data_IF_088241715642
#
_entry.id   IF_088241715642
#
_cell.length_a   1.000
_cell.length_b   1.000
_cell.length_c   1.000
_cell.angle_alpha   90.00
_cell.angle_beta   90.00
_cell.angle_gamma   90.00
#
_symmetry.space_group_name_H-M   'P 1'
#
loop_
_entity.id
_entity.type
_entity.pdbx_description
1 polymer ?
#
# COMPACT_ATOMS: atom_id res chain seq x y z
N UNK A 1 -7.53 6.16 22.09
CA UNK A 1 -8.06 5.51 21.74
C UNK A 1 -8.39 4.86 20.11
N UNK A 2 -7.68 6.48 19.41
CA UNK A 2 -7.60 6.58 17.98
C UNK A 2 -6.07 5.92 17.60
N UNK A 3 -5.14 6.49 18.33
CA UNK A 3 -3.28 6.30 18.19
C UNK A 3 -3.05 4.67 17.47
N UNK A 4 -3.68 3.89 18.63
CA UNK A 4 -2.87 3.02 17.97
C UNK A 4 -3.53 1.95 17.32
N UNK A 5 -4.67 2.65 16.32
CA UNK A 5 -5.35 2.09 15.30
C UNK A 5 -4.38 2.36 14.13
N UNK A 6 -4.16 3.80 14.55
CA UNK A 6 -3.03 4.43 13.34
C UNK A 6 -1.99 3.73 13.26
N UNK A 7 -1.14 3.44 14.36
CA UNK A 7 -0.10 2.73 14.32
C UNK A 7 0.09 1.16 13.79
N UNK A 8 -0.89 0.49 13.72
CA UNK A 8 -1.07 -0.62 13.52
C UNK A 8 -1.69 -0.83 11.90
N UNK A 9 -2.26 0.09 11.32
CA UNK A 9 -1.92 0.51 9.99
C UNK A 9 -0.91 1.15 9.46
N UNK A 10 0.09 1.70 10.23
CA UNK A 10 1.60 1.44 9.51
C UNK A 10 2.35 0.45 9.43
N UNK A 11 2.85 -0.35 10.78
CA UNK A 11 3.28 -1.13 10.67
C UNK A 11 2.83 -2.46 10.08
N UNK A 12 1.59 -2.61 9.57
CA UNK A 12 0.99 -3.41 8.61
C UNK A 12 1.26 -3.25 7.03
N UNK A 13 1.48 -2.01 7.02
CA UNK A 13 1.62 -1.32 5.89
C UNK A 13 3.82 -1.47 5.35
N UNK A 14 4.15 -1.30 6.81
CA UNK A 14 5.44 -1.73 6.55
C UNK A 14 5.90 -3.12 6.57
N UNK A 15 5.03 -3.83 7.38
CA UNK A 15 5.43 -5.65 6.99
C UNK A 15 5.19 -6.04 5.70
N UNK A 16 3.97 -5.58 4.78
CA UNK A 16 3.82 -5.94 3.83
C UNK A 16 4.84 -4.76 2.71
N UNK A 17 5.58 -3.78 3.26
CA UNK A 17 6.56 -3.16 1.99
C UNK A 17 7.55 -4.81 2.06
N UNK A 18 8.19 -4.60 3.65
CA UNK A 18 9.01 -5.32 3.64
C UNK A 18 8.66 -6.92 3.11
N UNK A 19 7.68 -7.40 2.87
CA UNK A 19 7.34 -8.89 2.71
C UNK A 19 7.46 -8.84 0.86
N UNK A 20 7.63 -7.56 0.41
CA UNK A 20 7.44 -7.28 -1.03
C UNK A 20 8.88 -7.07 -1.74
N UNK A 21 9.59 -6.43 -0.41
CA UNK A 21 11.31 -6.40 -0.95
C UNK A 21 11.38 -7.86 -1.00
N UNK A 22 11.27 -8.44 0.00
CA UNK A 22 11.99 -9.81 0.45
C UNK A 22 11.89 -10.92 -0.65
N UNK A 23 10.62 -10.89 -1.80
CA UNK A 23 10.05 -11.42 -2.85
C UNK A 23 10.97 -10.92 -4.16
N UNK A 24 11.70 -9.96 -3.93
CA UNK A 24 12.39 -9.92 -5.06
C UNK A 24 13.82 -9.18 -4.77
N UNK A 25 13.95 -9.80 -3.34
CA UNK A 25 15.47 -9.97 -3.10
C UNK A 25 16.33 -10.95 -3.80
N UNK A 26 17.63 -10.83 -3.97
CA UNK A 26 18.50 -11.68 -4.82
C UNK A 26 17.32 -12.33 -6.10
N UNK A 27 16.38 -11.47 -6.69
CA UNK A 27 15.94 -11.58 -8.07
C UNK A 27 16.16 -10.72 -9.09
N UNK A 28 16.23 -10.68 -10.29
CA UNK A 28 16.98 -9.77 -11.33
C UNK A 28 15.73 -10.01 -12.01
N UNK A 29 15.52 -9.05 -12.34
CA UNK A 29 14.48 -8.58 -13.17
C UNK A 29 13.79 -9.03 -14.24
N UNK A 30 14.83 -9.81 -14.79
CA UNK A 30 14.24 -11.05 -15.88
C UNK A 30 13.57 -11.98 -15.12
N UNK A 31 14.20 -12.66 -13.56
CA UNK A 31 14.24 -13.95 -13.20
C UNK A 31 12.57 -13.18 -12.70
N UNK A 32 12.06 -12.09 -11.97
CA UNK A 32 10.83 -11.33 -11.87
C UNK A 32 9.73 -11.82 -12.86
N UNK A 33 10.29 -11.43 -14.10
CA UNK A 33 9.52 -11.41 -15.34
C UNK A 33 8.98 -12.73 -15.75
N UNK A 34 9.65 -13.79 -15.48
CA UNK A 34 9.58 -15.34 -15.77
C UNK A 34 9.22 -15.68 -14.54
N UNK A 35 9.03 -15.54 -13.43
CA UNK A 35 8.27 -16.09 -12.00
C UNK A 35 6.78 -14.93 -11.96
N UNK A 36 5.82 -15.98 -12.32
CA UNK A 36 4.26 -15.84 -12.74
C UNK A 36 3.94 -15.89 -10.95
N UNK A 37 4.72 -16.97 -10.00
CA UNK A 37 4.16 -16.65 -8.55
C UNK A 37 4.69 -15.65 -7.75
N UNK A 38 5.78 -14.83 -8.09
CA UNK A 38 6.01 -13.96 -7.31
C UNK A 38 5.32 -12.63 -7.64
N UNK A 39 4.69 -12.67 -8.61
CA UNK A 39 4.16 -11.62 -9.74
C UNK A 39 3.08 -10.84 -8.96
N UNK A 40 2.20 -11.94 -8.67
CA UNK A 40 0.85 -11.84 -7.95
C UNK A 40 0.80 -11.30 -6.30
N UNK A 41 2.30 -12.02 -5.81
CA UNK A 41 2.27 -11.76 -4.34
C UNK A 41 2.83 -10.12 -4.22
N UNK A 42 3.80 -9.72 -4.57
CA UNK A 42 3.89 -8.44 -4.80
C UNK A 42 3.02 -7.35 -5.34
N UNK A 43 2.27 -7.94 -6.58
CA UNK A 43 1.09 -6.67 -6.80
C UNK A 43 0.45 -6.97 -5.30
N UNK A 44 -0.09 -8.04 -4.73
CA UNK A 44 -0.39 -7.86 -3.45
C UNK A 44 -0.59 -7.29 -2.64
N UNK A 45 0.87 -7.40 -2.21
CA UNK A 45 1.66 -6.47 -1.24
C UNK A 45 1.31 -5.12 -1.08
N UNK A 46 1.58 -4.68 -2.72
CA UNK A 46 1.45 -3.50 -3.25
C UNK A 46 -0.05 -2.69 -2.89
N UNK A 47 -1.10 -3.78 -3.31
CA UNK A 47 -2.72 -3.82 -2.78
C UNK A 47 -3.07 -3.27 -1.90
N UNK A 48 -2.55 -4.23 -0.58
CA UNK A 48 -2.49 -4.24 1.09
C UNK A 48 -1.93 -2.57 1.43
N UNK A 49 -1.17 -2.53 0.72
CA UNK A 49 -0.57 -0.85 1.29
C UNK A 49 -1.42 0.62 0.84
N UNK A 50 -1.95 0.13 -0.16
CA UNK A 50 -2.81 1.23 -0.83
C UNK A 50 -3.93 1.04 -0.55
N UNK A 51 -4.53 0.34 0.12
CA UNK A 51 -6.06 0.17 0.83
C UNK A 51 -5.43 0.10 2.13
N UNK A 52 -4.45 0.20 3.20
CA UNK A 52 -4.45 0.70 4.25
C UNK A 52 -4.42 2.11 3.92
N UNK A 53 -3.21 2.55 3.21
CA UNK A 53 -3.28 4.40 3.12
C UNK A 53 -4.58 4.77 3.14
N UNK A 54 -5.44 4.36 2.11
CA UNK A 54 -6.66 4.81 1.85
C UNK A 54 -7.93 4.77 3.19
N UNK A 55 -7.68 3.64 4.16
CA UNK A 55 -8.20 3.43 5.11
C UNK A 55 -7.93 4.85 5.99
N UNK A 56 -6.66 5.22 5.87
CA UNK A 56 -5.98 6.11 7.19
C UNK A 56 -6.31 7.81 6.51
N UNK A 57 -6.18 7.47 5.18
CA UNK A 57 -7.38 9.05 4.47
C UNK A 57 -8.43 8.84 4.73
N UNK A 58 -9.43 7.67 5.26
CA UNK A 58 -11.03 7.79 5.61
C UNK A 58 -11.38 7.97 6.90
N UNK A 59 -10.19 7.28 8.22
CA UNK A 59 -10.34 7.17 9.25
C UNK A 59 -9.18 8.36 10.44
N UNK A 60 -8.12 9.21 9.79
CA UNK A 60 -7.43 10.13 9.94
C UNK A 60 -7.35 11.35 9.10
N UNK A 61 -8.16 11.82 8.56
CA UNK A 61 -7.76 12.55 7.53
C UNK A 61 -6.79 13.74 8.30
N UNK A 62 -7.70 14.30 10.00
CA UNK A 62 -6.60 14.97 10.50
C UNK A 62 -5.50 14.85 10.18
N UNK A 63 -4.77 13.85 10.28
CA UNK A 63 -3.46 13.23 10.93
C UNK A 63 -2.45 13.72 9.68
N UNK A 64 -3.38 13.44 8.64
CA UNK A 64 -3.07 13.74 7.07
C UNK A 64 -2.41 15.02 6.53
N UNK A 65 -3.79 16.20 7.10
CA UNK A 65 -3.46 17.53 7.30
C UNK A 65 -2.46 17.58 8.02
N UNK A 66 -2.13 17.26 9.04
CA UNK A 66 -0.61 17.24 9.85
C UNK A 66 0.50 17.15 9.02
N UNK A 67 0.38 15.79 8.11
CA UNK A 67 1.51 15.51 7.23
C UNK A 67 1.53 15.78 6.11
N UNK A 68 0.98 16.88 5.69
CA UNK A 68 1.33 17.23 4.01
C UNK A 68 2.19 16.76 3.38
N UNK A 69 3.62 16.73 3.97
CA UNK A 69 4.87 16.45 3.46
C UNK A 69 4.74 15.15 2.18
N UNK A 70 4.27 14.03 2.97
CA UNK A 70 3.77 13.02 1.70
C UNK A 70 2.79 12.79 0.94
N UNK A 71 3.00 11.92 -0.31
CA UNK A 71 2.26 12.37 -0.95
C UNK A 71 1.04 11.15 -0.96
N UNK A 72 0.42 10.97 0.03
CA UNK A 72 -0.38 9.86 0.27
C UNK A 72 -1.88 10.07 -1.10
N UNK A 73 -2.33 11.14 -1.51
CA UNK A 73 -3.00 11.02 -2.68
C UNK A 73 -2.31 10.17 -3.92
N UNK A 74 -1.28 9.85 -4.26
CA UNK A 74 -0.14 9.55 -4.84
C UNK A 74 0.35 7.50 -4.49
N UNK A 75 0.19 7.20 -3.33
CA UNK A 75 0.39 5.93 -2.82
C UNK A 75 -1.50 5.45 -2.96
N UNK A 76 -2.31 6.06 -3.14
CA UNK A 76 -3.87 6.27 -3.61
C UNK A 76 -3.98 5.15 -4.85
N UNK A 77 -3.11 5.96 -5.84
CA UNK A 77 -2.96 5.55 -7.14
C UNK A 77 -2.38 4.23 -7.99
N UNK A 78 -1.87 3.24 -6.94
CA UNK A 78 -1.57 1.89 -7.08
C UNK A 78 -2.64 1.29 -7.17
N UNK A 79 -3.65 1.54 -6.65
CA UNK A 79 -5.02 0.83 -6.92
C UNK A 79 -5.14 0.85 -8.01
N UNK A 80 -5.91 0.15 -8.50
CA UNK A 80 -5.99 0.08 -10.10
C UNK A 80 -7.36 0.90 -10.77
N UNK A 81 -6.74 1.96 -11.41
CA UNK A 81 -7.65 2.94 -12.37
C UNK A 81 -8.94 2.54 -12.69
N UNK A 82 -9.49 1.64 -12.04
CA UNK A 82 -10.92 0.73 -12.22
C UNK A 82 -12.16 0.25 -11.27
N UNK A 83 -11.60 0.73 -10.37
CA UNK A 83 -12.81 1.37 -9.49
C UNK A 83 -13.14 2.01 -8.95
N UNK A 84 -13.30 3.25 -10.22
CA UNK A 84 -14.22 4.25 -9.91
C UNK A 84 -15.92 3.90 -9.41
N UNK A 85 -15.31 4.38 -8.35
CA UNK A 85 -17.04 5.29 -7.95
C UNK A 85 -18.35 5.72 -8.49
N UNK A 86 -19.01 4.26 -8.75
CA UNK A 86 -20.36 5.08 -9.29
C UNK A 86 -20.99 5.07 -7.77
N UNK A 87 -20.80 5.62 -7.18
CA UNK A 87 -22.09 6.66 -5.83
C UNK A 87 -22.30 8.10 -6.34
N UNK A 88 -23.12 8.24 -7.36
CA UNK A 88 -24.03 8.86 -7.37
C UNK A 88 -25.07 8.69 -8.41
#
# INVERSE_FOLDING_TARGET
MSESRLVDYLDHMLEAAQQACSYVEGMVKEDFLADKRTQPAVILNIVIIGEAATKLLQSHADFLEQHTDLPWKNMKGMLPRGACACTR
#
